data_IF_515281823257
#
_entry.id   IF_515281823257
#
_cell.length_a   1.000
_cell.length_b   1.000
_cell.length_c   1.000
_cell.angle_alpha   90.00
_cell.angle_beta   90.00
_cell.angle_gamma   90.00
#
_symmetry.space_group_name_H-M   'P 1'
#
loop_
_entity.id
_entity.type
_entity.pdbx_description
1 polymer ?
#
# COMPACT_ATOMS: atom_id res chain seq x y z
N UNK A 1 17.81 6.83 18.64
CA UNK A 1 18.61 6.52 18.67
C UNK A 1 19.35 7.19 17.69
N UNK A 2 20.61 7.24 17.63
CA UNK A 2 21.31 8.29 16.50
C UNK A 2 21.66 7.54 15.56
N UNK A 3 22.26 7.24 14.17
CA UNK A 3 22.94 6.75 13.39
C UNK A 3 23.88 5.89 13.90
N UNK A 4 24.91 6.47 14.38
CA UNK A 4 25.85 5.42 14.99
C UNK A 4 25.45 3.97 16.10
N UNK A 5 24.34 4.86 16.68
CA UNK A 5 24.10 3.66 17.97
C UNK A 5 23.46 2.77 17.19
N UNK A 6 22.43 3.15 16.20
CA UNK A 6 21.72 1.91 14.91
C UNK A 6 22.80 0.73 14.26
N UNK A 7 23.94 1.17 13.82
CA UNK A 7 24.83 0.75 12.99
C UNK A 7 25.84 -0.34 13.96
N UNK A 8 26.17 0.42 15.37
CA UNK A 8 26.55 -0.51 16.71
C UNK A 8 25.93 -1.60 16.58
N UNK A 9 24.39 -1.56 17.33
CA UNK A 9 23.57 -2.26 17.91
C UNK A 9 22.92 -3.43 16.60
N UNK A 10 23.21 -3.38 15.42
CA UNK A 10 22.90 -3.96 14.10
C UNK A 10 24.04 -4.86 13.78
N UNK A 11 25.32 -4.53 13.84
CA UNK A 11 26.73 -4.80 13.28
C UNK A 11 26.35 -4.50 12.24
N UNK A 12 26.21 -3.80 11.46
CA UNK A 12 26.48 -3.19 10.06
C UNK A 12 26.80 -1.54 9.72
N UNK A 13 26.94 -1.60 8.61
CA UNK A 13 27.99 -0.49 8.43
C UNK A 13 27.16 1.04 8.30
N UNK A 14 28.32 2.09 8.56
CA UNK A 14 27.45 3.30 8.61
C UNK A 14 26.38 3.74 7.24
N UNK A 15 27.03 3.58 6.44
CA UNK A 15 26.64 3.65 4.89
C UNK A 15 25.72 2.69 4.82
N UNK A 16 25.49 1.55 5.33
CA UNK A 16 24.56 0.55 4.96
C UNK A 16 23.22 1.13 5.87
N UNK A 17 23.63 1.73 6.80
CA UNK A 17 22.27 2.67 8.57
C UNK A 17 21.54 3.89 7.50
N UNK A 18 22.95 4.91 7.00
CA UNK A 18 22.33 5.38 6.01
C UNK A 18 21.68 5.61 4.95
N UNK A 19 22.02 4.98 4.40
CA UNK A 19 20.95 4.29 3.27
C UNK A 19 19.46 3.83 3.73
N UNK A 20 19.50 3.07 4.51
CA UNK A 20 18.16 2.57 5.60
C UNK A 20 17.62 3.71 5.64
N UNK A 21 18.25 4.43 6.54
CA UNK A 21 17.29 6.17 7.17
C UNK A 21 16.71 6.99 5.87
N UNK A 22 16.91 6.88 5.00
CA UNK A 22 16.94 7.69 3.85
C UNK A 22 15.60 6.73 2.86
N UNK A 23 15.71 5.86 3.19
CA UNK A 23 14.66 4.76 2.71
C UNK A 23 13.64 5.23 3.35
N UNK A 24 13.60 4.86 4.70
CA UNK A 24 12.76 4.32 5.71
C UNK A 24 12.07 6.06 5.92
N UNK A 25 12.93 7.27 5.83
CA UNK A 25 12.13 8.78 5.33
C UNK A 25 11.51 8.79 4.60
N UNK A 26 11.98 8.20 3.16
CA UNK A 26 11.05 8.15 1.92
C UNK A 26 10.07 7.60 2.35
N UNK A 27 9.95 6.56 2.72
CA UNK A 27 8.79 6.09 2.83
C UNK A 27 7.68 6.28 4.15
N UNK A 28 8.12 7.74 5.19
CA UNK A 28 7.83 8.03 5.99
C UNK A 28 7.69 7.23 7.81
N UNK A 29 8.42 6.66 7.52
CA UNK A 29 8.36 5.27 8.52
C UNK A 29 8.65 5.29 9.69
N UNK A 30 9.95 6.33 9.51
CA UNK A 30 10.74 6.94 10.71
C UNK A 30 10.53 8.38 10.83
N UNK A 31 10.49 9.08 12.12
CA UNK A 31 10.49 10.73 12.66
C UNK A 31 12.16 10.89 12.70
N UNK A 32 12.52 12.12 12.86
CA UNK A 32 13.72 12.66 13.14
C UNK A 32 13.33 13.72 14.24
N UNK A 33 13.97 13.20 15.83
CA UNK A 33 14.40 14.12 16.59
C UNK A 33 15.32 14.92 17.32
N UNK A 34 15.02 15.86 17.53
CA UNK A 34 16.33 16.60 17.71
C UNK A 34 16.65 17.28 19.25
N UNK A 35 17.57 17.07 19.91
CA UNK A 35 17.57 16.91 21.61
C UNK A 35 18.43 18.95 21.56
N UNK A 36 17.86 19.33 22.43
CA UNK A 36 17.97 21.09 22.45
C UNK A 36 19.65 20.76 23.16
N UNK A 37 20.68 21.43 22.38
CA UNK A 37 22.26 21.88 22.78
C UNK A 37 22.77 20.26 22.73
N UNK A 38 22.36 19.29 21.42
CA UNK A 38 23.17 18.31 20.42
C UNK A 38 22.44 18.75 19.20
N UNK A 39 23.89 18.56 18.91
CA UNK A 39 23.35 18.38 16.88
C UNK A 39 23.59 17.30 16.35
N UNK A 40 23.00 16.03 17.29
CA UNK A 40 23.17 14.32 16.49
C UNK A 40 21.34 14.72 16.01
N UNK A 41 21.10 13.87 14.79
CA UNK A 41 19.89 13.71 14.55
C UNK A 41 19.42 12.13 15.45
N UNK A 42 18.67 11.83 15.94
CA UNK A 42 17.79 11.20 16.15
C UNK A 42 16.71 10.55 15.83
N UNK A 43 16.38 8.94 15.63
CA UNK A 43 15.86 8.63 14.75
C UNK A 43 14.61 7.68 15.80
N UNK A 44 13.68 7.74 15.31
CA UNK A 44 12.15 6.82 15.84
C UNK A 44 11.04 6.43 14.79
N UNK A 45 10.47 5.22 15.32
CA UNK A 45 9.28 4.70 14.38
C UNK A 45 8.67 5.78 14.19
N UNK A 46 7.92 5.94 13.55
CA UNK A 46 6.74 7.13 12.87
C UNK A 46 4.84 6.55 13.61
N UNK A 47 5.17 5.55 14.71
CA UNK A 47 3.97 5.10 14.86
C UNK A 47 3.97 3.38 14.99
N UNK A 48 2.98 3.06 15.29
CA UNK A 48 2.81 1.66 15.38
C UNK A 48 2.83 0.35 14.30
N UNK A 49 2.94 -0.53 14.08
CA UNK A 49 3.16 -1.35 13.03
C UNK A 49 2.32 -1.17 12.31
N UNK A 50 1.12 -1.11 12.45
CA UNK A 50 -0.35 -0.64 11.41
C UNK A 50 -0.57 0.43 11.17
N UNK A 51 0.58 1.56 11.93
CA UNK A 51 -0.03 3.01 11.37
C UNK A 51 1.26 3.41 10.11
N UNK A 52 2.49 2.43 10.45
CA UNK A 52 3.47 1.81 9.09
C UNK A 52 3.13 1.60 7.88
N UNK A 53 2.16 0.08 8.39
CA UNK A 53 1.89 -0.97 7.25
C UNK A 53 1.12 0.41 6.60
N UNK A 54 -0.36 0.73 6.98
CA UNK A 54 -1.25 1.70 6.31
C UNK A 54 -0.19 3.10 5.44
N UNK A 55 0.67 3.61 5.82
CA UNK A 55 1.93 4.56 5.36
C UNK A 55 2.46 3.80 4.16
N UNK A 56 3.46 2.49 3.92
CA UNK A 56 3.52 1.58 2.98
C UNK A 56 2.73 1.55 2.20
N UNK A 57 1.12 1.46 2.15
CA UNK A 57 0.42 1.53 1.25
C UNK A 57 -0.45 2.84 1.03
N UNK A 58 -0.41 3.71 1.61
CA UNK A 58 -0.79 5.16 1.39
C UNK A 58 0.66 5.90 0.05
N UNK A 59 1.87 5.46 0.49
CA UNK A 59 3.03 6.05 -0.24
C UNK A 59 3.44 5.28 -1.50
N UNK A 60 2.65 3.80 -1.47
CA UNK A 60 2.98 2.90 -2.68
C UNK A 60 1.75 3.47 -3.68
N UNK A 61 0.26 3.79 -3.42
CA UNK A 61 -0.75 4.29 -3.97
C UNK A 61 -0.04 5.27 -4.72
N UNK A 62 0.09 6.44 -3.72
CA UNK A 62 0.61 7.86 -4.40
C UNK A 62 1.40 7.55 -5.27
N UNK A 63 2.76 6.70 -5.50
CA UNK A 63 3.86 6.65 -6.19
C UNK A 63 3.46 5.82 -7.66
N UNK A 64 2.70 5.01 -7.34
CA UNK A 64 2.40 3.45 -8.40
C UNK A 64 1.24 3.88 -9.00
N UNK A 65 -0.01 4.30 -8.27
CA UNK A 65 -1.09 3.19 -8.77
C UNK A 65 -2.21 5.02 -8.96
N UNK A 66 -1.88 5.84 -8.34
CA UNK A 66 -2.39 7.30 -8.95
C UNK A 66 -2.11 7.62 -10.49
N UNK A 67 -0.85 7.76 -11.00
CA UNK A 67 -0.01 8.07 -11.70
C UNK A 67 -0.95 7.35 -12.70
N UNK A 68 -0.69 6.03 -12.79
CA UNK A 68 -1.32 5.28 -13.43
C UNK A 68 -2.97 5.22 -13.60
N UNK A 69 -3.45 5.82 -12.73
CA UNK A 69 -4.96 5.70 -13.38
C UNK A 69 -5.10 7.64 -13.77
N UNK A 70 -4.03 8.11 -13.53
CA UNK A 70 -4.18 9.70 -14.03
C UNK A 70 -3.98 9.35 -15.46
N UNK A 71 -3.06 8.52 -16.29
CA UNK A 71 -2.49 8.51 -17.59
C UNK A 71 -3.57 7.30 -18.25
N UNK A 72 -4.03 6.66 -17.58
CA UNK A 72 -4.94 5.75 -18.24
C UNK A 72 -6.86 6.49 -18.36
N UNK A 73 -6.42 7.56 -17.72
CA UNK A 73 -7.90 8.49 -17.49
C UNK A 73 -7.59 9.73 -18.71
N UNK A 74 -6.92 9.77 -19.32
CA UNK A 74 -6.10 10.78 -20.22
C UNK A 74 -6.18 10.13 -21.53
N UNK A 75 -5.65 9.09 -21.49
CA UNK A 75 -5.72 8.07 -22.53
C UNK A 75 -7.25 7.62 -23.31
N UNK A 76 -7.58 7.40 -22.38
CA UNK A 76 -9.22 7.24 -22.23
C UNK A 76 -10.02 8.23 -22.99
N UNK A 77 -9.74 9.64 -22.70
CA UNK A 77 -10.44 10.83 -22.78
C UNK A 77 -10.18 11.32 -25.23
N UNK A 78 -9.36 10.78 -24.98
CA UNK A 78 -8.81 10.88 -26.83
C UNK A 78 -9.90 10.19 -27.53
N UNK A 79 -10.29 11.06 -28.89
CA UNK A 79 -11.11 10.12 -29.62
C UNK A 79 -10.19 9.18 -30.30
N UNK A 80 -10.13 8.29 -30.49
CA UNK A 80 -9.81 7.07 -31.42
C UNK A 80 -9.70 6.78 -32.81
N UNK A 81 -8.23 7.51 -33.42
CA UNK A 81 -8.21 7.61 -34.89
C UNK A 81 -8.42 6.55 -35.78
N UNK A 82 -8.58 4.89 -35.28
CA UNK A 82 -8.99 3.82 -35.71
C UNK A 82 -9.46 2.85 -34.86
N UNK A 83 -9.29 1.55 -35.77
CA UNK A 83 -10.25 0.55 -34.83
C UNK A 83 -9.31 -0.01 -34.06
N UNK A 84 -7.89 -0.26 -34.40
CA UNK A 84 -6.77 -0.78 -33.52
C UNK A 84 -6.76 -0.03 -31.92
N UNK A 85 -6.80 1.53 -32.36
CA UNK A 85 -6.89 2.21 -31.18
C UNK A 85 -8.66 2.04 -30.48
N UNK A 86 -9.57 2.11 -30.88
CA UNK A 86 -10.20 1.30 -30.24
C UNK A 86 -10.80 0.55 -29.46
N UNK A 87 -9.81 -0.51 -29.94
CA UNK A 87 -9.96 -1.61 -29.12
C UNK A 87 -8.68 -1.30 -28.07
N UNK A 88 -7.46 -0.77 -28.19
CA UNK A 88 -6.61 -0.55 -27.08
C UNK A 88 -7.13 0.19 -25.87
N UNK A 89 -8.11 1.18 -26.44
CA UNK A 89 -8.75 2.14 -25.41
C UNK A 89 -9.85 1.10 -24.53
N UNK A 90 -10.62 0.14 -25.42
CA UNK A 90 -11.22 -0.49 -24.34
C UNK A 90 -10.63 -1.65 -23.40
N UNK A 91 -9.58 -1.96 -23.89
CA UNK A 91 -8.58 -2.66 -22.14
C UNK A 91 -8.17 -2.32 -21.61
N UNK A 92 -7.61 -0.62 -21.97
CA UNK A 92 -7.54 0.34 -20.96
C UNK A 92 -8.46 0.79 -20.28
N UNK A 93 -9.53 0.70 -19.91
CA UNK A 93 -11.12 1.10 -19.92
C UNK A 93 -11.21 -0.16 -18.83
N UNK A 94 -11.01 -1.09 -18.82
CA UNK A 94 -10.97 -2.27 -18.32
C UNK A 94 -10.28 -2.28 -17.02
N UNK A 95 -8.77 -2.37 -17.56
CA UNK A 95 -7.77 -1.93 -16.55
C UNK A 95 -7.65 -1.09 -15.57
N UNK A 96 -8.11 -0.17 -16.05
CA UNK A 96 -8.92 1.83 -15.03
C UNK A 96 -10.10 1.07 -14.27
N UNK A 97 -10.55 0.26 -14.92
CA UNK A 97 -11.99 0.43 -14.18
C UNK A 97 -11.53 -0.75 -12.66
N UNK A 98 -10.81 -2.11 -13.14
CA UNK A 98 -10.27 -3.13 -12.15
C UNK A 98 -9.39 -1.94 -11.16
N UNK A 99 -8.14 -1.70 -11.50
CA UNK A 99 -7.56 -0.35 -10.68
C UNK A 99 -8.28 0.56 -9.92
N UNK A 100 -9.52 0.98 -10.34
CA UNK A 100 -10.36 2.16 -9.62
C UNK A 100 -11.23 1.32 -8.40
N UNK A 101 -10.92 -0.18 -8.62
CA UNK A 101 -12.54 -0.67 -8.02
C UNK A 101 -11.53 -1.41 -6.67
N UNK A 102 -10.47 -2.05 -7.10
CA UNK A 102 -9.10 -2.25 -6.12
C UNK A 102 -8.78 -1.51 -5.26
N UNK A 103 -8.38 0.31 -5.79
CA UNK A 103 -8.07 1.24 -4.91
C UNK A 103 -9.08 1.41 -3.79
N UNK A 104 -10.35 1.49 -4.51
CA UNK A 104 -11.31 1.82 -3.30
C UNK A 104 -11.25 1.33 -2.46
N UNK A 105 -11.47 -0.49 -2.55
CA UNK A 105 -11.72 -1.56 -1.40
C UNK A 105 -10.57 -1.02 -0.57
N UNK A 106 -9.00 -0.76 -1.18
CA UNK A 106 -7.81 -0.74 -0.80
C UNK A 106 -7.97 0.31 0.54
N UNK A 107 -8.64 1.43 0.01
CA UNK A 107 -8.98 2.65 0.81
C UNK A 107 -9.55 2.59 2.10
N UNK A 108 -10.69 1.58 1.78
CA UNK A 108 -11.83 1.18 2.80
C UNK A 108 -11.03 0.49 3.98
N UNK A 109 -10.39 -0.12 3.67
CA UNK A 109 -9.92 -1.34 4.18
C UNK A 109 -8.62 -0.59 5.31
N UNK A 110 -8.13 0.45 4.63
CA UNK A 110 -6.85 1.13 5.54
C UNK A 110 -7.56 2.32 5.99
N UNK A 111 -9.11 2.50 6.32
CA UNK A 111 -9.33 3.12 7.63
C UNK A 111 -10.17 2.13 8.73
N UNK A 112 -9.92 0.88 8.38
CA UNK A 112 -10.02 -0.07 9.52
C UNK A 112 -8.86 0.12 10.70
N UNK A 113 -9.60 -0.54 12.25
CA UNK A 113 -7.91 -0.72 13.27
C UNK A 113 -7.78 -2.40 12.81
N UNK A 114 -7.06 -2.84 13.44
CA UNK A 114 -6.92 -3.75 13.19
C UNK A 114 -7.72 -4.78 14.05
N UNK A 115 -8.35 -4.49 14.90
CA UNK A 115 -9.43 -5.06 15.47
C UNK A 115 -10.47 -5.30 14.43
N UNK A 116 -10.90 -4.43 13.65
CA UNK A 116 -12.25 -4.23 12.53
C UNK A 116 -11.31 -5.37 11.95
N UNK A 117 -10.41 -5.18 10.89
CA UNK A 117 -10.08 -5.88 9.96
C UNK A 117 -10.12 -7.29 10.09
N UNK A 118 -9.38 -7.53 11.53
CA UNK A 118 -9.82 -9.17 11.62
C UNK A 118 -11.25 -9.62 12.49
N UNK A 119 -11.82 -8.98 12.32
CA UNK A 119 -13.41 -8.99 12.98
C UNK A 119 -13.72 -9.18 11.22
N UNK A 120 -13.42 -8.56 10.12
CA UNK A 120 -14.24 -8.98 8.48
C UNK A 120 -13.38 -9.96 8.23
N UNK A 121 -12.37 -10.34 8.56
CA UNK A 121 -11.83 -11.74 7.59
C UNK A 121 -12.36 -12.41 8.52
N UNK A 122 -12.52 -12.76 9.78
CA UNK A 122 -13.09 -13.84 10.32
C UNK A 122 -15.00 -13.93 9.90
N UNK A 123 -15.44 -12.91 9.59
CA UNK A 123 -17.09 -13.38 8.26
C UNK A 123 -16.36 -13.22 7.30
N UNK A 124 -15.50 -13.01 6.88
CA UNK A 124 -15.06 -13.42 5.46
C UNK A 124 -14.89 -14.81 5.06
N UNK A 125 -14.33 -15.28 6.34
CA UNK A 125 -13.96 -17.00 6.41
C UNK A 125 -15.54 -17.90 6.45
N UNK A 126 -15.91 -16.94 7.25
CA UNK A 126 -17.50 -17.76 7.97
C UNK A 126 -18.46 -17.65 6.12
N UNK A 127 -18.45 -16.69 5.42
CA UNK A 127 -19.14 -16.50 4.16
C UNK A 127 -18.43 -17.65 3.38
N UNK A 128 -17.24 -17.86 2.96
CA UNK A 128 -16.87 -19.08 2.13
C UNK A 128 -17.41 -20.19 2.87
N UNK A 129 -17.18 -20.88 3.47
CA UNK A 129 -17.35 -21.78 4.53
C UNK A 129 -19.21 -22.16 3.82
N UNK A 130 -19.48 -20.76 3.97
CA UNK A 130 -21.30 -20.95 3.85
C UNK A 130 -21.50 -21.59 1.93
N UNK A 131 -20.71 -20.84 1.40
CA UNK A 131 -20.75 -21.15 0.16
C UNK A 131 -20.65 -22.32 0.08
N UNK A 132 -18.97 -22.83 0.09
CA UNK A 132 -18.52 -24.55 0.25
C UNK A 132 -19.44 -25.41 0.32
N UNK A 133 -20.28 -25.25 1.50
CA UNK A 133 -21.25 -26.38 2.58
C UNK A 133 -22.60 -26.18 1.41
N UNK A 134 -23.03 -25.17 0.97
CA UNK A 134 -23.66 -24.67 -0.41
C UNK A 134 -23.29 -25.12 -1.74
N UNK A 135 -22.35 -25.31 -2.40
CA UNK A 135 -21.87 -25.91 -2.98
C UNK A 135 -21.74 -27.23 -2.73
N UNK A 136 -21.48 -28.03 -1.71
CA UNK A 136 -21.34 -29.61 -1.50
C UNK A 136 -22.58 -30.20 -1.63
N UNK A 137 -23.96 -29.38 -1.14
CA UNK A 137 -24.98 -29.60 -0.63
C UNK A 137 -25.90 -29.72 -2.45
N UNK A 138 -25.43 -28.40 -2.99
CA UNK A 138 -25.75 -28.45 -4.10
C UNK A 138 -25.51 -28.91 -5.54
N UNK A 139 -23.93 -29.56 -5.69
CA UNK A 139 -23.45 -30.63 -6.68
C UNK A 139 -23.89 -32.17 -6.30
N UNK A 140 -25.10 -32.20 -5.71
CA UNK A 140 -25.11 -33.67 -5.66
C UNK A 140 -26.80 -33.94 -6.52
N UNK A 141 -26.69 -33.30 -7.56
CA UNK A 141 -27.33 -34.15 -8.71
C UNK A 141 -26.53 -33.88 -9.59
#
# INVERSE_FOLDING_TARGET
MTANEIADALSISRGNVSMGIKELQSWQLIKVHHIPGDRKEYYAPAGEIWDMANRVFEERKKREIDPTLSLLRDNLLDEASNEEELYAQKQMGEIHNLLETVTKWSSELQRLSPEQLNKLMKLGSGIGKVIDLKDKIFKKE
#
